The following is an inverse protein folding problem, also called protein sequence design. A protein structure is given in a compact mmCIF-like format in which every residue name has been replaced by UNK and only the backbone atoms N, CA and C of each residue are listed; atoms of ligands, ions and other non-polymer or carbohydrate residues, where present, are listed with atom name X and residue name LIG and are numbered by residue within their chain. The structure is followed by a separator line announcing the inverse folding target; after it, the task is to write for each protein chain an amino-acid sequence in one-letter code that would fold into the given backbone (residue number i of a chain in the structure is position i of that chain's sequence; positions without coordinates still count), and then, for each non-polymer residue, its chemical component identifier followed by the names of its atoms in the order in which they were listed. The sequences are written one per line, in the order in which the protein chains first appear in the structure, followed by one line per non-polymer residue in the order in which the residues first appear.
data_IF_735917063970
#
_entry.id   IF_735917063970
#
_cell.length_a   1.000
_cell.length_b   1.000
_cell.length_c   1.000
_cell.angle_alpha   90.00
_cell.angle_beta   90.00
_cell.angle_gamma   90.00
#
_symmetry.space_group_name_H-M   'P 1'
#
loop_
_entity.id
_entity.type
_entity.pdbx_description
1 polymer ?
#
# COMPACT_ATOMS: atom_id res chain seq x y z
N UNK A 1 36.03 -8.20 -44.28
CA UNK A 1 35.32 -7.52 -43.46
C UNK A 1 33.89 -7.39 -43.49
N UNK A 2 32.80 -7.95 -43.27
CA UNK A 2 31.58 -8.25 -43.47
C UNK A 2 31.01 -9.17 -42.13
N UNK A 3 31.40 -9.45 -40.75
CA UNK A 3 30.69 -10.49 -39.79
C UNK A 3 30.65 -9.75 -38.54
N UNK A 4 31.32 -8.08 -37.89
CA UNK A 4 30.92 -7.48 -37.08
C UNK A 4 29.46 -6.59 -36.85
N UNK A 5 29.04 -6.93 -38.18
CA UNK A 5 27.72 -6.04 -37.64
C UNK A 5 26.31 -6.98 -37.65
N UNK A 6 26.86 -8.21 -37.17
CA UNK A 6 25.41 -8.96 -36.84
C UNK A 6 25.25 -9.44 -35.46
N UNK A 7 26.98 -9.11 -34.21
CA UNK A 7 26.96 -9.36 -33.10
C UNK A 7 26.08 -8.07 -32.29
N UNK A 8 26.32 -7.19 -33.28
CA UNK A 8 25.65 -6.00 -32.63
C UNK A 8 23.66 -6.06 -32.31
N UNK A 9 23.37 -6.61 -32.83
CA UNK A 9 22.49 -6.41 -32.54
C UNK A 9 21.89 -8.00 -31.39
N UNK A 10 23.10 -8.29 -30.69
CA UNK A 10 22.54 -9.53 -29.63
C UNK A 10 22.74 -8.73 -28.48
N UNK A 11 23.15 -7.44 -28.34
CA UNK A 11 23.18 -7.24 -27.18
C UNK A 11 22.35 -6.23 -26.63
N UNK A 12 20.89 -5.72 -27.42
CA UNK A 12 19.87 -5.14 -27.47
C UNK A 12 18.71 -6.35 -27.14
N UNK A 13 18.77 -7.13 -26.30
CA UNK A 13 18.14 -8.18 -25.83
C UNK A 13 18.36 -8.38 -23.98
N UNK A 14 19.25 -7.52 -23.73
CA UNK A 14 19.49 -7.59 -22.26
C UNK A 14 19.48 -5.94 -21.80
N UNK A 15 18.74 -5.15 -22.17
CA UNK A 15 17.93 -4.12 -21.49
C UNK A 15 16.69 -4.19 -20.93
N UNK A 16 15.95 -5.52 -21.71
CA UNK A 16 14.71 -5.78 -20.48
C UNK A 16 15.72 -6.64 -19.63
N UNK A 17 15.86 -5.63 -18.55
CA UNK A 17 15.97 -6.16 -17.05
C UNK A 17 14.91 -6.73 -16.47
N UNK A 18 15.21 -8.25 -16.67
CA UNK A 18 14.40 -8.61 -16.05
C UNK A 18 15.15 -8.06 -14.31
N UNK A 19 14.88 -7.21 -13.94
CA UNK A 19 14.84 -7.10 -12.58
C UNK A 19 13.88 -8.08 -11.66
N UNK A 20 14.34 -9.35 -11.50
CA UNK A 20 13.82 -10.08 -10.26
C UNK A 20 13.14 -9.04 -9.23
N UNK A 21 11.78 -8.83 -9.42
CA UNK A 21 10.99 -7.46 -9.06
C UNK A 21 11.35 -7.85 -7.19
N UNK A 22 12.28 -7.24 -6.68
CA UNK A 22 12.18 -6.81 -5.71
C UNK A 22 11.75 -5.78 -5.26
N UNK A 23 10.78 -5.33 -5.62
CA UNK A 23 9.70 -4.52 -4.86
C UNK A 23 9.06 -4.85 -3.42
N UNK A 24 9.51 -4.09 -2.58
CA UNK A 24 9.51 -4.44 -1.24
C UNK A 24 8.00 -3.95 -0.93
N UNK A 25 7.08 -2.72 -1.97
CA UNK A 25 5.68 -2.17 -2.13
C UNK A 25 4.80 -3.72 -2.55
N UNK A 26 5.39 -4.40 -3.90
CA UNK A 26 4.71 -5.74 -3.83
C UNK A 26 4.85 -6.51 -2.93
N UNK A 27 6.06 -6.92 -2.31
CA UNK A 27 5.82 -7.80 -1.28
C UNK A 27 4.80 -7.40 0.32
N UNK A 28 4.42 -5.87 -0.17
CA UNK A 28 4.06 -5.46 1.36
C UNK A 28 2.19 -5.65 0.96
N UNK A 29 1.97 -5.53 -0.47
CA UNK A 29 0.74 -5.52 -1.25
C UNK A 29 0.55 -7.66 -1.00
N UNK A 30 1.28 -8.37 -1.75
CA UNK A 30 1.14 -9.77 -1.35
C UNK A 30 1.16 -9.80 0.11
N UNK A 31 1.42 -9.25 1.35
CA UNK A 31 1.35 -10.14 2.66
C UNK A 31 0.02 -9.64 2.93
N UNK A 32 -0.42 -8.13 2.39
CA UNK A 32 -1.74 -7.58 2.92
C UNK A 32 -2.86 -8.65 1.80
N UNK A 33 -2.95 -9.47 0.68
CA UNK A 33 -3.34 -10.29 0.05
C UNK A 33 -3.65 -11.46 1.54
N UNK A 34 -2.95 -11.92 1.86
CA UNK A 34 -3.00 -12.90 2.50
C UNK A 34 -3.28 -13.23 4.04
N UNK A 35 -3.76 -11.36 3.98
CA UNK A 35 -4.04 -11.08 5.51
C UNK A 35 -3.14 -11.13 6.54
N UNK A 36 -1.98 -10.50 5.97
CA UNK A 36 -0.55 -10.80 7.14
C UNK A 36 -0.21 -9.55 7.49
N UNK A 37 -1.26 -8.30 7.72
CA UNK A 37 -1.31 -7.52 7.92
C UNK A 37 0.14 -6.12 8.16
N UNK A 38 0.40 -7.35 9.74
CA UNK A 38 1.71 -6.78 10.27
C UNK A 38 3.23 -6.71 9.62
N UNK A 39 3.21 -7.95 8.56
CA UNK A 39 4.20 -8.09 7.64
C UNK A 39 4.12 -7.38 6.42
N UNK A 40 2.94 -6.83 6.09
CA UNK A 40 2.37 -5.86 5.01
C UNK A 40 3.11 -4.88 5.39
N UNK A 41 3.06 -4.62 6.64
CA UNK A 41 3.73 -2.84 7.45
C UNK A 41 4.80 -2.96 7.46
N UNK A 42 5.32 -3.69 7.63
CA UNK A 42 7.08 -3.91 7.49
C UNK A 42 7.66 -4.25 6.03
N UNK A 43 6.92 -4.85 5.35
CA UNK A 43 7.33 -4.76 3.92
C UNK A 43 7.51 -3.03 2.99
N UNK A 44 6.17 -2.61 3.48
CA UNK A 44 5.55 -1.25 3.14
C UNK A 44 6.67 -0.20 3.87
N UNK A 45 7.22 -0.48 5.17
CA UNK A 45 8.39 0.02 5.53
C UNK A 45 10.00 0.23 4.84
N UNK A 46 9.94 -0.76 4.56
CA UNK A 46 11.16 -1.79 4.33
C UNK A 46 11.23 -0.55 2.03
N UNK A 47 9.94 -0.45 2.08
CA UNK A 47 9.69 -0.22 0.39
C UNK A 47 10.21 1.64 0.71
N UNK A 48 9.53 2.07 1.80
CA UNK A 48 10.12 3.83 2.20
C UNK A 48 11.82 3.58 2.24
N UNK A 49 12.34 2.86 2.85
CA UNK A 49 13.76 2.99 2.83
C UNK A 49 14.59 3.04 1.83
N UNK A 50 13.85 1.86 0.55
CA UNK A 50 14.30 1.99 -0.74
C UNK A 50 13.84 3.40 -1.73
N UNK A 51 13.20 4.20 -1.09
CA UNK A 51 12.88 5.46 -1.96
C UNK A 51 11.60 5.09 -3.37
N UNK A 52 10.90 3.88 -3.05
CA UNK A 52 9.70 3.55 -3.59
C UNK A 52 8.59 4.12 -3.83
N UNK A 53 7.80 4.67 -4.41
CA UNK A 53 6.14 5.36 -4.02
C UNK A 53 5.54 5.39 -2.84
N UNK A 54 6.10 6.47 -2.06
CA UNK A 54 5.24 7.05 -0.72
C UNK A 54 4.14 6.99 -1.01
N UNK A 55 3.27 8.20 -2.13
CA UNK A 55 1.69 7.90 -1.87
C UNK A 55 1.25 6.63 -1.91
N UNK A 56 1.66 5.38 -2.45
CA UNK A 56 1.33 4.12 -3.16
C UNK A 56 1.31 3.33 -1.04
N UNK A 57 2.89 3.76 -1.20
CA UNK A 57 3.10 2.76 0.77
C UNK A 57 2.13 3.08 1.38
N UNK A 58 2.13 4.68 1.67
CA UNK A 58 1.18 5.08 2.92
C UNK A 58 -0.04 4.84 2.64
N UNK A 59 -0.82 4.83 1.42
CA UNK A 59 -1.98 4.22 1.30
C UNK A 59 -2.27 2.48 1.69
N UNK A 60 -1.10 1.81 1.27
CA UNK A 60 -0.95 0.13 1.57
C UNK A 60 -1.26 0.27 3.31
N UNK A 61 -0.21 1.15 3.77
CA UNK A 61 0.04 1.01 5.27
C UNK A 61 -1.45 1.24 5.69
N UNK A 62 -1.90 2.87 5.32
CA UNK A 62 -3.33 3.16 5.87
C UNK A 62 -4.34 1.87 5.82
N UNK A 63 -4.19 1.26 4.80
CA UNK A 63 -5.32 -0.15 4.48
C UNK A 63 -4.80 -1.03 5.66
N UNK A 64 -3.49 -1.55 5.76
CA UNK A 64 -3.15 -2.59 6.93
C UNK A 64 -3.54 -2.05 8.28
N UNK A 65 -3.72 -0.77 8.42
CA UNK A 65 -4.51 -0.36 10.09
C UNK A 65 -6.20 -0.34 9.58
N UNK A 66 -6.71 -0.13 8.40
CA UNK A 66 -8.13 -0.29 8.80
C UNK A 66 -8.34 -1.88 9.08
N UNK A 67 -7.52 -2.51 8.21
CA UNK A 67 -7.88 -3.94 9.00
C UNK A 67 -7.64 -4.52 9.87
N UNK A 68 -6.84 -3.50 10.63
CA UNK A 68 -6.15 -4.05 12.16
C UNK A 68 -7.40 -3.27 12.53
N UNK A 69 -8.24 -2.46 12.65
CA UNK A 69 -9.30 -1.81 13.01
C UNK A 69 -8.60 -0.19 13.96
N UNK A 70 -7.01 0.07 13.51
CA UNK A 70 -6.52 1.34 13.93
C UNK A 70 -7.12 2.26 13.07
N UNK A 71 -8.65 2.68 13.31
CA UNK A 71 -9.21 3.90 12.72
C UNK A 71 -8.39 5.10 12.61
N UNK A 72 -7.25 5.52 13.75
CA UNK A 72 -7.12 6.83 14.45
C UNK A 72 -5.46 6.66 13.11
N UNK A 73 -5.04 5.54 12.90
CA UNK A 73 -3.46 5.19 12.25
C UNK A 73 -4.04 5.48 10.72
N UNK A 74 -4.93 4.48 10.52
CA UNK A 74 -6.05 4.46 8.52
C UNK A 74 -5.78 6.00 8.06
N UNK A 75 -6.72 6.55 9.36
CA UNK A 75 -6.81 8.02 8.69
C UNK A 75 -5.77 8.91 8.84
N UNK A 76 -4.72 8.72 9.56
CA UNK A 76 -3.25 9.76 9.26
C UNK A 76 -2.91 9.09 8.11
N UNK A 77 -2.90 7.97 7.37
CA UNK A 77 -2.04 7.82 6.20
C UNK A 77 -2.28 8.12 4.99
N UNK A 78 -3.92 7.32 5.28
CA UNK A 78 -4.52 7.91 4.40
C UNK A 78 -4.51 9.29 3.46
N UNK A 79 -4.40 10.52 5.02
CA UNK A 79 -4.51 11.91 4.52
C UNK A 79 -3.23 12.45 4.28
N UNK A 80 -2.14 11.55 4.68
CA UNK A 80 -0.67 11.68 4.44
C UNK A 80 -0.39 11.57 2.85
N UNK A 81 -1.14 10.10 2.09
CA UNK A 81 -0.98 10.24 0.86
C UNK A 81 -1.66 11.14 0.03
N UNK A 82 -2.72 11.98 0.59
CA UNK A 82 -3.39 13.05 -0.14
C UNK A 82 -2.69 14.37 0.31
N UNK A 83 -1.99 14.58 1.51
CA UNK A 83 -0.93 15.67 1.15
C UNK A 83 -0.20 15.89 -0.23
N UNK A 84 0.87 14.17 -0.07
CA UNK A 84 1.32 14.20 -1.33
C UNK A 84 0.24 14.49 -2.65
N UNK A 85 -0.63 13.95 -2.98
CA UNK A 85 -1.58 13.62 -4.47
C UNK A 85 -3.02 13.61 -3.78
N UNK A 86 -3.31 15.09 -3.83
CA UNK A 86 -4.59 15.02 -3.22
C UNK A 86 -5.59 14.59 -4.13
N UNK A 87 -5.72 14.19 -5.77
CA UNK A 87 -6.55 13.28 -6.66
C UNK A 87 -5.89 11.93 -6.59
N UNK A 88 -5.60 11.19 -5.32
CA UNK A 88 -5.41 9.96 -5.48
C UNK A 88 -6.22 9.20 -5.18
N UNK A 89 -6.79 8.36 -6.07
CA UNK A 89 -8.25 7.74 -5.78
C UNK A 89 -8.35 6.55 -4.99
N UNK A 90 -7.24 6.27 -4.93
CA UNK A 90 -6.74 4.95 -4.06
C UNK A 90 -7.49 5.25 -2.41
N UNK A 91 -6.36 6.39 -2.10
CA UNK A 91 -6.44 7.24 -0.43
C UNK A 91 -8.21 7.94 -0.03
N UNK A 92 -8.77 8.69 -1.65
CA UNK A 92 -9.79 9.04 -1.13
C UNK A 92 -11.29 8.03 -0.89
N UNK A 93 -11.00 6.63 -1.68
CA UNK A 93 -11.51 5.84 -1.63
C UNK A 93 -11.38 4.49 -0.26
N UNK A 94 -10.27 4.76 0.21
CA UNK A 94 -9.87 4.09 1.32
C UNK A 94 -10.39 5.28 2.54
N UNK A 95 -10.77 6.40 2.39
CA UNK A 95 -10.82 7.46 3.54
C UNK A 95 -12.28 7.20 3.47
N UNK A 96 -13.09 6.97 2.37
CA UNK A 96 -14.25 6.45 2.61
C UNK A 96 -15.16 5.27 3.13
N UNK A 97 -14.24 4.57 3.26
CA UNK A 97 -14.64 2.95 3.50
C UNK A 97 -14.08 3.15 5.29
N UNK A 98 -13.12 3.94 5.30
CA UNK A 98 -13.06 4.59 6.64
C UNK A 98 -14.05 4.44 7.46
N UNK A 99 -14.44 6.08 7.19
CA UNK A 99 -15.26 6.98 7.68
C UNK A 99 -16.63 6.27 7.29
N UNK A 100 -17.11 5.31 6.89
CA UNK A 100 -17.90 4.17 6.93
C UNK A 100 -18.34 2.84 7.99
N UNK A 101 -16.56 2.18 7.87
CA UNK A 101 -16.59 1.25 9.09
C UNK A 101 -16.23 1.59 10.50
N UNK A 102 -15.73 3.18 10.66
CA UNK A 102 -15.86 3.83 12.11
C UNK A 102 -16.94 4.10 12.60
N UNK A 103 -18.22 4.41 11.71
CA UNK A 103 -19.09 4.71 11.59
C UNK A 103 -19.68 3.90 12.83
N UNK A 104 -20.09 2.79 11.89
CA UNK A 104 -20.45 1.43 12.20
C UNK A 104 -20.19 0.98 13.61
N UNK A 105 -18.80 0.87 13.59
CA UNK A 105 -17.80 0.60 15.11
C UNK A 105 -19.00 1.71 16.28
N UNK A 106 -18.14 2.40 16.14
CA UNK A 106 -19.39 3.98 17.12
C UNK A 106 -20.62 3.60 17.10
N UNK A 107 -21.81 2.94 16.35
CA UNK A 107 -22.55 2.38 16.69
C UNK A 107 -23.07 1.48 17.20
N UNK A 108 -22.69 0.32 17.28
CA UNK A 108 -22.33 -0.71 17.80
C UNK A 108 -21.74 -0.71 19.08
N UNK A 109 -20.97 0.58 19.56
CA UNK A 109 -20.26 0.61 20.72
C UNK A 109 -21.44 1.48 21.73
N UNK A 110 -21.67 2.09 20.91
CA UNK A 110 -23.24 2.60 22.03
C UNK A 110 -24.25 2.11 22.23
N UNK A 111 -24.56 1.12 21.22
CA UNK A 111 -25.38 -0.27 21.29
C UNK A 111 -24.90 -0.79 23.04
N UNK A 112 -23.84 -1.32 22.73
CA UNK A 112 -23.94 -2.64 23.81
C UNK A 112 -23.53 -1.55 24.87
N UNK A 113 -23.40 -0.43 24.92
CA UNK A 113 -23.19 0.53 26.43
C UNK A 113 -24.43 0.95 26.89
N UNK A 114 -25.62 0.80 26.25
CA UNK A 114 -27.26 0.41 26.31
C UNK A 114 -27.40 -0.53 27.31
N UNK A 115 -27.19 -1.33 26.45
CA UNK A 115 -27.56 -2.46 27.24
C UNK A 115 -27.04 -3.55 28.79
N UNK A 116 -25.78 -2.48 29.15
CA UNK A 116 -25.30 -2.30 30.13
C UNK A 116 -25.80 -1.96 31.21
N UNK A 117 -26.83 -1.26 30.86
CA UNK A 117 -27.70 -0.11 31.91
C UNK A 117 -29.05 -1.02 32.16
#
# INVERSE_FOLDING_TARGET
MRVFLVTLLFLCTISCSETKDNSYLKFGWQDFEKGSYSNAIANFEKAVERGEDETEIETGIAWCHLKLENFTESFTFFNSALERNKNYKNAISGLGILNYESLDFRRSALILESLLE
#
